data_IF_663213879933
#
_entry.id   IF_663213879933
#
_cell.length_a   1.000
_cell.length_b   1.000
_cell.length_c   1.000
_cell.angle_alpha   90.00
_cell.angle_beta   90.00
_cell.angle_gamma   90.00
#
_symmetry.space_group_name_H-M   'P 1'
#
loop_
_entity.id
_entity.type
_entity.pdbx_description
1 polymer ?
#
# COMPACT_ATOMS: atom_id res chain seq x y z
N UNK A 1 -6.78 9.62 -1.63
CA UNK A 1 -7.33 8.08 -2.73
C UNK A 1 -6.87 8.51 -4.17
N UNK A 2 -6.03 7.99 -4.84
CA UNK A 2 -5.52 7.73 -5.72
C UNK A 2 -6.53 7.24 -6.63
N UNK A 3 -7.82 7.38 -7.38
CA UNK A 3 -8.68 6.44 -7.83
C UNK A 3 -8.40 6.13 -9.37
N UNK A 4 -7.36 7.16 -10.14
CA UNK A 4 -6.65 6.89 -11.08
C UNK A 4 -5.72 5.33 -11.25
N UNK A 5 -5.31 6.03 -10.14
CA UNK A 5 -3.97 4.41 -9.96
C UNK A 5 -5.04 3.28 -9.81
N UNK A 6 -6.27 3.38 -8.92
CA UNK A 6 -7.01 2.34 -8.50
C UNK A 6 -7.38 1.65 -9.76
N UNK A 7 -7.91 2.66 -10.65
CA UNK A 7 -8.35 1.98 -11.87
C UNK A 7 -7.68 1.23 -12.92
N UNK A 8 -6.37 1.26 -12.55
CA UNK A 8 -5.51 1.29 -13.83
C UNK A 8 -5.11 -0.09 -13.15
N UNK A 9 -4.96 -0.33 -11.68
CA UNK A 9 -4.64 -1.81 -11.30
C UNK A 9 -5.71 -2.33 -11.19
N UNK A 10 -7.22 -2.17 -11.33
CA UNK A 10 -8.34 -3.18 -11.07
C UNK A 10 -7.97 -3.42 -12.64
N UNK A 11 -7.92 -3.02 -13.79
CA UNK A 11 -8.14 -2.95 -15.07
C UNK A 11 -6.37 -4.28 -14.96
N UNK A 12 -5.23 -3.81 -14.97
CA UNK A 12 -4.15 -4.95 -14.53
C UNK A 12 -4.23 -6.58 -14.56
N UNK A 13 -4.87 -5.94 -12.75
CA UNK A 13 -5.27 -7.33 -12.20
C UNK A 13 -6.47 -8.28 -12.99
N UNK A 14 -7.32 -7.74 -13.41
CA UNK A 14 -8.13 -8.38 -14.23
C UNK A 14 -7.70 -8.72 -15.51
N UNK A 15 -6.68 -8.21 -15.92
CA UNK A 15 -6.19 -8.99 -16.67
C UNK A 15 -5.35 -9.93 -17.13
N UNK A 16 -3.80 -9.89 -16.01
CA UNK A 16 -3.22 -10.90 -15.57
C UNK A 16 -3.93 -12.16 -14.40
N UNK A 17 -5.20 -11.47 -13.78
CA UNK A 17 -5.64 -12.96 -13.20
C UNK A 17 -6.98 -13.04 -13.70
N UNK A 18 -7.62 -13.31 -14.85
CA UNK A 18 -8.55 -13.80 -15.47
C UNK A 18 -9.44 -14.52 -14.52
N UNK A 19 -9.26 -15.69 -13.56
CA UNK A 19 -10.05 -16.25 -12.62
C UNK A 19 -11.28 -15.61 -11.87
N UNK A 20 -10.30 -13.94 -11.79
CA UNK A 20 -11.07 -13.46 -10.92
C UNK A 20 -12.13 -12.69 -11.19
N UNK A 21 -13.42 -12.21 -10.65
CA UNK A 21 -14.46 -11.81 -10.97
C UNK A 21 -14.37 -10.05 -10.81
N UNK A 22 -15.15 -9.11 -11.28
CA UNK A 22 -14.88 -7.82 -11.05
C UNK A 22 -14.30 -6.95 -9.65
N UNK A 23 -15.38 -7.83 -8.55
CA UNK A 23 -15.24 -7.47 -7.23
C UNK A 23 -14.23 -8.07 -6.61
N UNK A 24 -13.60 -9.43 -7.10
CA UNK A 24 -12.18 -9.79 -6.37
C UNK A 24 -11.26 -8.63 -6.90
N UNK A 25 -11.19 -8.07 -8.12
CA UNK A 25 -9.94 -7.40 -9.35
C UNK A 25 -10.26 -6.00 -8.05
N UNK A 26 -11.15 -5.34 -7.69
CA UNK A 26 -11.31 -4.11 -6.95
C UNK A 26 -10.86 -4.21 -5.61
N UNK A 27 -11.22 -5.50 -4.86
CA UNK A 27 -10.43 -5.63 -3.64
C UNK A 27 -9.33 -5.76 -3.34
N UNK A 28 -8.61 -6.63 -4.46
CA UNK A 28 -6.96 -6.46 -4.81
C UNK A 28 -6.16 -5.37 -5.02
N UNK A 29 -6.75 -4.41 -5.98
CA UNK A 29 -6.74 -3.37 -6.06
C UNK A 29 -6.95 -2.26 -4.95
N UNK A 30 -8.07 -2.28 -4.07
CA UNK A 30 -7.49 -1.19 -3.16
C UNK A 30 -6.78 -1.92 -2.03
N UNK A 31 -7.12 -3.02 -1.55
CA UNK A 31 -6.25 -3.58 -0.55
C UNK A 31 -4.63 -3.44 -0.83
N UNK A 32 -4.09 -3.73 -2.05
CA UNK A 32 -2.52 -3.14 -2.14
C UNK A 32 -2.52 -1.70 -2.42
N UNK A 33 -3.82 -0.90 -2.81
CA UNK A 33 -3.30 0.52 -2.11
C UNK A 33 -3.63 0.99 -0.92
N UNK A 34 -3.53 0.32 0.04
CA UNK A 34 -4.10 0.15 1.31
C UNK A 34 -2.74 0.08 1.91
N UNK A 35 -2.42 -0.92 1.37
CA UNK A 35 -0.65 -1.32 1.95
C UNK A 35 0.49 -0.38 1.69
N UNK A 36 -0.07 0.15 0.71
CA UNK A 36 0.85 1.05 -0.25
C UNK A 36 1.09 2.52 0.37
N UNK A 37 -0.19 2.80 1.12
CA UNK A 37 -0.45 3.63 1.87
C UNK A 37 -0.21 3.86 3.10
N UNK A 38 -0.38 2.81 3.59
CA UNK A 38 -0.01 2.19 4.82
C UNK A 38 1.60 2.70 5.20
N UNK A 39 2.57 2.42 4.03
CA UNK A 39 3.76 2.46 3.66
C UNK A 39 4.41 3.89 4.05
N UNK A 40 3.20 4.71 3.85
CA UNK A 40 4.11 6.02 4.06
C UNK A 40 3.70 6.85 5.03
N UNK A 41 3.15 6.31 6.15
CA UNK A 41 3.09 6.61 7.55
C UNK A 41 4.57 6.48 8.14
N UNK A 42 4.97 7.61 9.32
CA UNK A 42 6.11 8.08 9.85
C UNK A 42 6.23 6.45 10.61
N UNK A 43 5.16 6.28 11.45
CA UNK A 43 4.99 4.67 12.14
C UNK A 43 5.89 3.78 11.37
N UNK A 44 5.51 3.17 9.91
CA UNK A 44 6.40 2.47 9.45
C UNK A 44 7.94 2.64 8.89
N UNK A 45 7.96 4.22 8.55
CA UNK A 45 10.05 4.26 8.78
C UNK A 45 9.87 4.33 10.18
N UNK A 46 9.98 4.47 11.39
CA UNK A 46 10.21 4.14 12.43
C UNK A 46 10.26 2.68 12.67
N UNK A 47 9.06 1.72 12.57
CA UNK A 47 9.02 0.46 12.42
C UNK A 47 10.32 -0.48 11.47
N UNK A 48 10.65 -0.18 10.44
CA UNK A 48 12.05 -0.24 9.43
C UNK A 48 12.73 0.01 10.44
N UNK A 49 13.08 1.33 10.85
CA UNK A 49 14.57 1.81 11.32
C UNK A 49 15.19 1.01 12.85
N UNK A 50 14.02 0.47 13.54
CA UNK A 50 13.71 -0.28 14.43
C UNK A 50 14.18 -1.32 14.41
N UNK A 51 13.43 -2.24 13.32
CA UNK A 51 13.71 -3.37 12.84
C UNK A 51 15.25 -3.80 12.13
N UNK A 52 15.92 -3.10 11.35
CA UNK A 52 16.93 -3.02 11.03
C UNK A 52 18.24 -2.42 12.09
N UNK A 53 17.78 -2.07 13.22
CA UNK A 53 18.99 -1.75 14.07
C UNK A 53 19.45 -0.09 13.64
N UNK A 54 18.88 0.43 12.90
CA UNK A 54 19.07 2.10 12.54
C UNK A 54 18.99 2.82 13.55
N UNK A 55 19.98 4.08 13.72
CA UNK A 55 19.36 5.02 14.94
C UNK A 55 18.11 5.58 14.29
N UNK A 56 17.14 5.42 15.03
CA UNK A 56 15.56 6.46 14.70
C UNK A 56 15.63 7.96 15.36
N UNK A 57 15.56 8.70 14.66
CA UNK A 57 15.78 10.30 15.06
C UNK A 57 14.42 10.38 16.00
N UNK A 58 14.25 11.14 17.02
CA UNK A 58 13.03 10.75 18.28
C UNK A 58 12.28 11.33 17.32
N UNK A 59 11.00 10.41 17.20
CA UNK A 59 9.33 11.43 17.16
C UNK A 59 9.15 12.61 18.07
N UNK A 60 10.24 13.42 18.64
CA UNK A 60 9.37 14.49 19.08
C UNK A 60 8.93 15.79 18.47
N UNK A 61 7.48 15.30 18.81
CA UNK A 61 6.74 16.49 18.29
C UNK A 61 7.55 18.09 18.18
N UNK A 62 7.97 18.15 16.32
CA UNK A 62 8.07 20.03 16.17
C UNK A 62 6.50 20.68 16.48
#
# INVERSE_FOLDING_TARGET
MNYRLLYQWEKEIATELPCLNSWQAANVALFSLGVIEAGKCQQQEVAYKVATGERVESCMRR
#
